data_IF_541162304863
#
_entry.id   IF_541162304863
#
_cell.length_a   1.000
_cell.length_b   1.000
_cell.length_c   1.000
_cell.angle_alpha   90.00
_cell.angle_beta   90.00
_cell.angle_gamma   90.00
#
_symmetry.space_group_name_H-M   'P 1'
#
loop_
_entity.id
_entity.type
_entity.pdbx_description
1 polymer ?
#
# COMPACT_ATOMS: atom_id res chain seq x y z
N UNK A 1 1.28 8.49 6.21
CA UNK A 1 -0.08 8.98 7.46
C UNK A 1 0.59 10.73 7.66
N UNK A 2 -0.11 11.22 7.81
CA UNK A 2 -0.40 12.84 8.22
C UNK A 2 -0.33 12.89 9.40
N UNK A 3 0.17 14.33 10.17
CA UNK A 3 0.96 13.91 11.31
C UNK A 3 -0.25 14.09 12.77
N UNK A 4 -1.60 14.75 11.89
CA UNK A 4 -2.50 14.59 12.59
C UNK A 4 -2.97 12.90 13.71
N UNK A 5 -3.11 12.51 12.26
CA UNK A 5 -3.43 10.71 12.66
C UNK A 5 -2.48 10.16 13.61
N UNK A 6 -1.26 10.42 13.27
CA UNK A 6 0.21 9.89 13.96
C UNK A 6 0.04 10.69 15.21
N UNK A 7 -0.36 11.60 15.45
CA UNK A 7 -0.39 12.21 17.12
C UNK A 7 -1.63 11.61 17.92
N UNK A 8 -2.82 11.25 16.99
CA UNK A 8 -4.15 10.90 17.39
C UNK A 8 -3.55 9.10 17.79
N UNK A 9 -3.22 8.46 16.82
CA UNK A 9 -2.91 6.76 17.41
C UNK A 9 -1.76 7.03 18.78
N UNK A 10 -0.69 7.91 18.49
CA UNK A 10 0.21 8.07 19.27
C UNK A 10 -0.86 8.56 21.27
N UNK A 11 -1.93 9.34 20.56
CA UNK A 11 -2.21 9.60 22.03
C UNK A 11 -2.73 8.04 22.74
N UNK A 12 -3.33 7.11 22.23
CA UNK A 12 -4.10 6.59 22.25
C UNK A 12 -2.89 5.07 22.21
N UNK A 13 -2.05 5.77 22.50
CA UNK A 13 -0.56 4.43 22.81
C UNK A 13 -0.70 3.61 21.89
N UNK A 14 -0.50 3.79 20.88
CA UNK A 14 -0.96 2.76 19.81
C UNK A 14 0.36 2.53 18.89
N UNK A 15 0.87 1.21 18.86
CA UNK A 15 2.58 1.41 18.35
C UNK A 15 2.78 0.71 17.16
N UNK A 16 3.44 1.85 16.58
CA UNK A 16 3.36 2.28 14.86
C UNK A 16 4.70 2.00 14.38
N UNK A 17 4.37 0.60 13.34
CA UNK A 17 5.86 0.21 12.72
C UNK A 17 5.73 0.53 11.04
N UNK A 18 7.29 0.78 10.75
CA UNK A 18 7.07 1.29 9.46
C UNK A 18 8.50 1.75 8.86
N UNK A 19 9.19 2.42 7.57
CA UNK A 19 10.47 2.68 7.38
C UNK A 19 11.17 3.16 8.29
N UNK A 20 12.55 3.25 8.41
CA UNK A 20 13.61 4.28 8.65
C UNK A 20 13.05 5.41 8.84
N UNK A 21 13.00 5.98 7.11
CA UNK A 21 12.48 7.06 6.60
C UNK A 21 11.12 7.81 7.50
N UNK A 22 10.14 7.06 8.06
CA UNK A 22 8.75 7.30 8.23
C UNK A 22 8.78 7.37 9.85
N UNK A 23 9.99 6.45 10.04
CA UNK A 23 10.67 6.71 12.11
C UNK A 23 10.85 8.01 12.11
N UNK A 24 12.25 8.70 11.81
CA UNK A 24 12.46 10.11 11.51
C UNK A 24 11.85 10.80 11.45
N UNK A 25 11.02 10.73 10.40
CA UNK A 25 9.87 11.65 10.36
C UNK A 25 8.60 12.24 11.26
N UNK A 26 8.22 10.89 11.76
CA UNK A 26 7.40 10.63 13.53
C UNK A 26 8.16 11.41 14.24
N UNK A 27 9.19 11.00 14.69
CA UNK A 27 10.10 11.76 15.77
C UNK A 27 10.37 12.83 15.49
N UNK A 28 10.65 13.79 14.39
CA UNK A 28 10.42 15.05 14.19
C UNK A 28 9.14 16.04 14.67
N UNK A 29 7.98 15.35 14.26
CA UNK A 29 6.81 15.68 15.13
C UNK A 29 6.18 15.32 16.13
N UNK A 30 6.79 14.75 17.11
CA UNK A 30 7.15 15.07 18.07
C UNK A 30 6.44 13.93 19.14
N UNK A 31 6.32 12.55 17.78
CA UNK A 31 5.97 11.59 18.39
C UNK A 31 7.01 10.60 18.94
N UNK A 32 6.60 9.91 20.66
CA UNK A 32 7.18 9.25 21.01
C UNK A 32 8.06 8.22 20.35
N UNK A 33 9.59 7.92 20.82
CA UNK A 33 10.46 6.78 20.00
C UNK A 33 9.73 5.40 20.10
N UNK A 34 9.61 5.33 21.51
CA UNK A 34 8.95 3.98 22.02
C UNK A 34 7.80 3.59 21.93
N UNK A 35 6.77 4.38 20.48
CA UNK A 35 5.80 4.17 20.13
C UNK A 35 6.01 3.85 18.94
N UNK A 36 7.21 3.64 18.08
CA UNK A 36 7.56 3.37 16.38
C UNK A 36 8.16 2.57 16.82
N UNK A 37 8.57 1.24 15.33
CA UNK A 37 9.56 0.47 15.51
C UNK A 37 9.92 0.39 13.91
N UNK A 38 10.91 0.31 13.52
CA UNK A 38 11.54 0.48 12.48
C UNK A 38 11.32 -1.26 11.86
N UNK A 39 10.80 -1.21 10.96
CA UNK A 39 10.77 -2.46 9.95
C UNK A 39 11.02 -2.31 8.50
N UNK A 40 12.38 -2.84 8.01
CA UNK A 40 13.29 -2.48 7.27
C UNK A 40 12.57 -3.76 5.60
N UNK A 41 12.42 -3.22 4.69
CA UNK A 41 12.33 -4.42 3.59
C UNK A 41 13.00 -5.06 3.89
N UNK A 42 11.92 -6.32 3.47
CA UNK A 42 12.71 -7.54 3.54
C UNK A 42 12.73 -8.22 4.92
N UNK A 43 12.22 -6.92 5.85
CA UNK A 43 12.02 -7.91 7.50
C UNK A 43 10.61 -8.18 7.73
N UNK A 44 10.50 -9.45 8.55
CA UNK A 44 9.65 -9.66 9.29
C UNK A 44 8.87 -9.87 10.22
N UNK A 45 7.71 -9.25 10.91
CA UNK A 45 7.48 -8.99 12.24
C UNK A 45 6.59 -9.49 12.64
N UNK A 46 6.16 -10.40 13.68
CA UNK A 46 5.03 -10.89 14.51
C UNK A 46 4.14 -9.82 15.10
N UNK A 47 3.31 -9.92 14.94
CA UNK A 47 2.31 -9.25 15.90
C UNK A 47 1.01 -9.75 15.78
N UNK A 48 0.19 -10.41 17.29
CA UNK A 48 -0.61 -11.26 17.14
C UNK A 48 -0.54 -12.22 16.50
N UNK A 49 -1.17 -13.11 15.95
CA UNK A 49 -1.25 -13.73 15.09
C UNK A 49 -1.08 -13.30 13.57
N UNK A 50 -0.70 -12.55 13.41
CA UNK A 50 -0.24 -12.01 12.26
C UNK A 50 1.44 -11.87 11.82
N UNK A 51 1.57 -12.08 10.74
CA UNK A 51 2.92 -11.96 10.47
C UNK A 51 3.14 -11.28 9.31
N UNK A 52 3.29 -9.89 9.57
CA UNK A 52 4.09 -8.79 8.77
C UNK A 52 5.14 -9.37 8.01
N UNK A 53 5.42 -9.28 6.41
CA UNK A 53 6.28 -9.06 5.64
C UNK A 53 6.69 -7.59 5.13
N UNK A 54 7.79 -6.91 5.21
CA UNK A 54 7.98 -5.89 4.46
C UNK A 54 8.32 -6.12 3.25
N UNK A 55 7.69 -5.55 1.87
CA UNK A 55 8.30 -5.58 0.48
C UNK A 55 8.85 -4.35 0.03
N UNK A 56 9.65 -4.06 -1.23
CA UNK A 56 9.86 -3.04 -1.17
C UNK A 56 8.92 -2.26 -2.06
N UNK A 57 9.29 -1.06 -1.97
CA UNK A 57 8.10 0.24 -2.87
C UNK A 57 8.74 1.09 -3.61
N UNK A 58 8.65 1.86 -4.56
CA UNK A 58 9.38 2.78 -5.33
C UNK A 58 8.45 3.84 -5.63
N UNK A 59 8.52 4.71 -4.88
CA UNK A 59 7.36 5.86 -5.49
C UNK A 59 8.33 7.25 -4.30
N UNK A 60 8.96 7.24 -5.81
CA UNK A 60 9.85 8.74 -6.03
C UNK A 60 9.19 9.98 -5.68
N UNK A 61 8.05 10.34 -5.55
CA UNK A 61 7.46 11.47 -5.71
C UNK A 61 8.16 12.63 -4.86
N UNK A 62 9.02 12.29 -3.79
CA UNK A 62 9.43 12.85 -2.63
C UNK A 62 11.15 14.16 -3.16
N UNK A 63 11.18 13.50 -4.73
CA UNK A 63 12.00 14.00 -5.27
C UNK A 63 11.50 15.38 -5.34
N UNK A 64 10.50 15.54 -5.79
CA UNK A 64 10.07 16.69 -5.71
C UNK A 64 10.22 17.96 -5.15
N UNK A 65 10.21 17.53 -3.90
CA UNK A 65 10.34 18.22 -2.23
C UNK A 65 11.93 18.77 -1.87
N UNK A 66 12.93 18.75 -3.01
CA UNK A 66 13.77 18.85 -2.62
C UNK A 66 14.18 20.72 -2.29
N UNK A 67 13.15 21.14 -2.96
CA UNK A 67 13.19 22.79 -2.63
C UNK A 67 12.88 23.12 -1.38
N UNK A 68 11.51 22.17 -0.50
CA UNK A 68 11.03 22.25 1.04
C UNK A 68 12.40 21.82 1.98
N UNK A 69 13.54 21.14 1.62
CA UNK A 69 14.67 20.92 2.37
C UNK A 69 14.43 19.44 3.20
N UNK A 70 13.55 18.20 1.97
CA UNK A 70 13.32 17.01 2.18
C UNK A 70 15.37 16.62 1.62
N UNK A 71 15.23 14.99 1.27
CA UNK A 71 16.46 14.76 1.27
C UNK A 71 15.87 13.52 0.46
N UNK A 72 17.08 13.29 -0.88
CA UNK A 72 16.82 12.79 -1.58
C UNK A 72 15.97 11.57 -1.54
N UNK A 73 15.27 10.70 -2.21
CA UNK A 73 14.24 9.69 -1.81
C UNK A 73 15.69 7.93 -2.07
N UNK A 74 15.57 7.22 -1.53
CA UNK A 74 16.29 6.33 -1.33
C UNK A 74 15.30 4.82 -1.63
N UNK A 75 15.91 3.73 -1.85
CA UNK A 75 15.43 2.24 -2.11
C UNK A 75 15.17 2.45 -0.56
N UNK A 76 13.74 1.48 -0.11
CA UNK A 76 13.26 1.16 0.56
C UNK A 76 13.11 2.86 2.26
N UNK A 77 12.92 3.91 1.58
CA UNK A 77 11.94 4.44 2.61
C UNK A 77 10.60 4.71 2.47
N UNK A 78 10.06 3.88 1.19
CA UNK A 78 8.58 3.19 1.09
C UNK A 78 8.69 1.97 1.50
N UNK A 79 7.42 1.19 1.43
CA UNK A 79 7.15 -0.06 1.58
C UNK A 79 5.93 -1.01 1.29
N UNK A 80 5.67 -2.11 0.52
CA UNK A 80 4.31 -2.23 0.56
C UNK A 80 4.30 -3.59 1.76
N UNK A 81 3.48 -4.31 2.27
CA UNK A 81 3.28 -4.93 3.14
C UNK A 81 2.54 -6.50 2.64
N UNK A 82 3.03 -7.79 3.00
CA UNK A 82 2.12 -9.02 3.61
C UNK A 82 1.46 -8.61 4.42
N UNK A 83 0.31 -9.32 4.74
CA UNK A 83 0.20 -9.84 5.98
C UNK A 83 -0.88 -11.17 5.68
N UNK A 84 0.61 -11.93 6.73
CA UNK A 84 0.16 -13.75 6.35
C UNK A 84 -0.88 -13.36 7.75
N UNK A 85 -2.26 -14.17 7.56
CA UNK A 85 -3.34 -13.95 8.99
C UNK A 85 -3.79 -15.24 9.07
N UNK A 86 -4.27 -15.87 9.88
CA UNK A 86 -5.28 -17.00 10.00
C UNK A 86 -5.88 -17.43 9.07
N UNK A 87 -6.63 -16.24 8.42
CA UNK A 87 -7.69 -16.39 7.53
C UNK A 87 -7.06 -16.18 6.13
N UNK A 88 -5.72 -15.45 5.80
CA UNK A 88 -5.24 -15.46 4.66
C UNK A 88 -3.85 -15.22 4.10
N UNK A 89 -3.86 -14.56 3.05
CA UNK A 89 -2.88 -14.03 2.85
C UNK A 89 -2.98 -12.68 2.05
N UNK A 90 -2.45 -11.31 2.31
CA UNK A 90 -2.95 -9.82 2.03
C UNK A 90 -1.80 -9.33 1.69
N UNK A 91 -2.11 -8.82 0.39
CA UNK A 91 -0.78 -8.11 0.22
C UNK A 91 -0.97 -6.76 -0.47
N UNK A 92 -0.52 -6.01 0.24
CA UNK A 92 -0.66 -4.20 0.37
C UNK A 92 0.80 -3.66 -0.17
N UNK A 93 0.87 -3.66 -1.59
CA UNK A 93 1.97 -2.69 -1.99
C UNK A 93 2.02 -1.24 -1.89
N UNK A 94 1.21 -1.06 -1.53
CA UNK A 94 1.12 0.72 -1.22
C UNK A 94 1.48 1.42 -2.44
N UNK A 95 1.49 2.94 -1.86
CA UNK A 95 2.11 3.52 -3.53
C UNK A 95 3.08 3.18 -3.98
N UNK A 96 3.21 2.72 -5.12
CA UNK A 96 4.63 2.17 -5.61
C UNK A 96 4.32 2.09 -7.35
N UNK A 97 5.55 2.32 -8.15
CA UNK A 97 5.70 1.62 -9.34
C UNK A 97 5.52 0.58 -9.67
N UNK A 98 5.68 -0.44 -10.62
CA UNK A 98 5.45 -1.55 -10.70
C UNK A 98 7.43 -2.58 -10.51
N UNK A 99 7.55 -3.20 -10.04
CA UNK A 99 9.29 -3.81 -9.90
C UNK A 99 8.76 -4.93 -10.20
N UNK A 100 9.76 -5.21 -10.28
CA UNK A 100 10.25 -6.81 -10.76
C UNK A 100 10.21 -7.64 -9.30
N UNK A 101 10.46 -7.26 -8.11
CA UNK A 101 10.46 -7.72 -7.11
C UNK A 101 8.77 -8.27 -6.29
N UNK A 102 7.96 -7.69 -7.35
CA UNK A 102 6.53 -7.52 -6.55
C UNK A 102 5.85 -9.23 -7.40
N UNK A 103 6.52 -9.17 -9.00
CA UNK A 103 6.33 -10.30 -9.45
C UNK A 103 6.81 -11.70 -9.01
N UNK A 104 8.10 -11.71 -7.94
CA UNK A 104 8.46 -12.88 -7.56
C UNK A 104 7.56 -13.12 -6.15
N UNK A 105 6.61 -12.62 -5.58
CA UNK A 105 5.76 -12.62 -4.32
C UNK A 105 4.85 -14.17 -4.83
N UNK A 106 5.52 -15.15 -3.75
CA UNK A 106 4.49 -16.13 -4.03
C UNK A 106 2.36 -15.91 -4.16
N UNK A 107 1.77 -16.42 -4.41
CA UNK A 107 -0.05 -16.05 -4.53
C UNK A 107 -0.41 -15.45 -3.23
N UNK A 108 -1.03 -14.54 -3.16
CA UNK A 108 -1.87 -14.16 -1.97
C UNK A 108 -3.48 -14.46 -2.28
N UNK A 109 -3.85 -14.02 -1.16
CA UNK A 109 -5.60 -14.27 -1.03
C UNK A 109 -6.52 -13.32 -1.75
N UNK A 110 -5.62 -11.87 -1.52
CA UNK A 110 -6.22 -11.02 -1.05
C UNK A 110 -4.92 -9.66 -2.06
N UNK A 111 -5.00 -8.92 -2.77
CA UNK A 111 -4.37 -7.64 -3.36
C UNK A 111 -4.73 -6.52 -3.05
N UNK A 112 -4.50 -5.58 -2.90
CA UNK A 112 -5.11 -4.02 -2.35
C UNK A 112 -4.47 -3.82 -3.53
N UNK A 113 -5.11 -3.25 -4.88
CA UNK A 113 -4.97 -2.94 -6.08
C UNK A 113 -4.87 -1.37 -6.57
N UNK A 114 -3.37 -0.34 -6.52
CA UNK A 114 -4.01 1.01 -7.02
C UNK A 114 -3.73 0.80 -7.99
N UNK A 115 -4.91 1.70 -8.33
CA UNK A 115 -5.61 2.08 -9.76
C UNK A 115 -5.36 3.68 -10.06
N UNK A 116 -4.60 4.79 -9.83
CA UNK A 116 -3.88 5.71 -9.51
C UNK A 116 -3.56 6.06 -11.08
N UNK A 117 -3.73 6.73 -11.69
CA UNK A 117 -2.83 7.27 -12.91
C UNK A 117 -1.64 7.98 -13.37
N UNK A 118 -1.36 8.13 -11.62
CA UNK A 118 -0.69 8.80 -11.39
C UNK A 118 1.11 8.26 -11.94
N UNK A 119 2.11 9.04 -12.43
CA UNK A 119 3.56 8.24 -12.83
C UNK A 119 4.25 7.49 -11.58
N UNK A 120 3.70 7.83 -10.65
CA UNK A 120 4.78 7.35 -9.44
C UNK A 120 4.01 6.25 -8.91
N UNK A 121 2.86 5.92 -8.95
CA UNK A 121 2.24 4.59 -8.63
C UNK A 121 2.17 3.35 -9.71
N UNK A 122 1.21 2.62 -9.63
CA UNK A 122 0.77 1.60 -10.54
C UNK A 122 0.94 2.06 -12.19
N UNK A 123 -0.19 2.85 -12.07
CA UNK A 123 -0.91 3.49 -13.33
C UNK A 123 -1.68 2.10 -14.16
N UNK A 124 -2.82 2.18 -14.56
CA UNK A 124 -3.69 0.90 -15.79
C UNK A 124 -3.19 -0.07 -15.64
N UNK A 125 -2.18 0.18 -16.80
CA UNK A 125 -1.25 -0.74 -17.29
C UNK A 125 -0.34 -1.46 -16.25
N UNK A 126 0.09 -0.78 -15.54
CA UNK A 126 1.33 -1.61 -14.35
C UNK A 126 -0.15 -2.35 -13.32
N UNK A 127 -1.08 -1.81 -13.11
CA UNK A 127 -1.99 -2.20 -11.89
C UNK A 127 -2.44 -3.75 -12.75
N UNK A 128 -3.67 -3.51 -14.36
CA UNK A 128 -3.71 -5.19 -14.86
C UNK A 128 -2.18 -6.05 -14.78
N UNK A 129 -0.88 -5.56 -14.92
CA UNK A 129 -0.01 -6.47 -14.55
C UNK A 129 0.20 -7.29 -13.65
N UNK A 130 0.62 -6.18 -12.46
CA UNK A 130 0.19 -6.84 -10.95
C UNK A 130 -0.98 -7.82 -10.92
N UNK A 131 -2.52 -7.09 -11.02
CA UNK A 131 -3.35 -7.95 -10.65
C UNK A 131 -3.45 -9.49 -11.68
N UNK A 132 -3.21 -9.52 -12.98
CA UNK A 132 -2.91 -10.82 -13.60
C UNK A 132 -1.64 -11.73 -13.25
N UNK A 133 -0.38 -11.26 -12.52
CA UNK A 133 0.42 -12.44 -11.63
C UNK A 133 -0.09 -12.94 -10.43
N UNK A 134 -1.11 -12.30 -9.71
CA UNK A 134 -1.89 -13.03 -8.57
C UNK A 134 -3.25 -13.35 -9.24
N UNK A 135 -3.36 -14.11 -9.93
CA UNK A 135 -4.77 -14.64 -10.60
C UNK A 135 -6.12 -15.31 -9.77
N UNK A 136 -5.41 -16.14 -8.79
CA UNK A 136 -6.31 -16.53 -7.44
C UNK A 136 -7.15 -15.19 -6.60
N UNK A 137 -6.27 -14.09 -6.35
CA UNK A 137 -6.82 -13.15 -5.76
C UNK A 137 -7.58 -12.61 -6.06
N UNK A 138 -8.78 -11.98 -4.91
CA UNK A 138 -9.53 -10.89 -4.64
C UNK A 138 -8.67 -9.62 -4.83
N UNK A 139 -9.91 -8.80 -5.76
CA UNK A 139 -9.04 -7.20 -5.84
C UNK A 139 -9.87 -6.51 -5.08
N UNK A 140 -9.03 -5.26 -4.18
CA UNK A 140 -9.62 -3.93 -3.44
C UNK A 140 -8.91 -3.31 -3.98
N UNK A 141 -9.35 -2.14 -4.82
CA UNK A 141 -8.79 -0.86 -5.41
C UNK A 141 -8.72 -0.13 -4.30
N UNK A 142 -7.69 0.98 -4.76
CA UNK A 142 -7.56 1.97 -3.80
C UNK A 142 -7.15 3.21 -4.85
N UNK A 143 -6.75 4.53 -4.09
CA UNK A 143 -6.48 5.53 -5.17
C UNK A 143 -7.67 5.80 -6.14
N UNK A 144 -8.86 5.69 -5.79
CA UNK A 144 -10.20 6.38 -6.37
C UNK A 144 -10.98 7.08 -5.85
N UNK A 145 -11.41 8.04 -6.69
CA UNK A 145 -13.09 8.54 -5.54
C UNK A 145 -13.04 9.62 -4.53
N UNK A 146 -11.54 9.53 -4.36
CA UNK A 146 -10.99 10.24 -2.80
C UNK A 146 -11.20 11.32 -2.64
N UNK A 147 -11.06 12.22 -3.78
CA UNK A 147 -11.52 13.29 -3.66
C UNK A 147 -12.51 14.53 -4.85
N UNK A 148 -13.02 15.19 -5.15
CA UNK A 148 -13.75 15.69 -6.30
C UNK A 148 -12.66 16.36 -6.71
N UNK A 149 -11.25 16.34 -7.08
CA UNK A 149 -10.12 17.04 -8.11
C UNK A 149 -10.21 16.39 -9.44
N UNK A 150 -11.02 16.38 -10.30
CA UNK A 150 -10.37 15.95 -11.62
C UNK A 150 -9.46 16.27 -11.97
N UNK A 151 -8.77 17.43 -11.98
CA UNK A 151 -7.54 17.89 -12.27
C UNK A 151 -5.95 17.36 -11.77
N UNK A 152 -6.07 16.39 -10.48
CA UNK A 152 -5.68 15.60 -10.02
C UNK A 152 -5.38 14.11 -10.19
N UNK A 153 -4.68 13.98 -11.42
CA UNK A 153 -4.42 12.57 -12.16
C UNK A 153 -4.54 11.36 -10.78
N UNK A 154 -3.75 11.50 -10.09
CA UNK A 154 -3.33 10.96 -8.93
C UNK A 154 -4.59 10.61 -7.79
N UNK A 155 -6.13 11.17 -8.04
CA UNK A 155 -6.93 10.71 -7.43
C UNK A 155 -8.29 10.35 -8.45
N UNK A 156 -7.84 10.45 -9.77
CA UNK A 156 -9.13 9.70 -10.94
C UNK A 156 -8.80 8.68 -11.40
N UNK A 157 -8.40 7.26 -10.23
CA UNK A 157 -8.25 6.39 -10.45
C UNK A 157 -9.96 5.37 -11.13
N UNK A 158 -10.04 4.51 -12.28
CA UNK A 158 -11.03 4.05 -12.66
C UNK A 158 -11.23 2.72 -12.87
N UNK A 159 -11.32 1.98 -11.23
CA UNK A 159 -11.43 0.92 -11.12
C UNK A 159 -11.79 -0.18 -12.17
N UNK A 160 -13.42 0.02 -12.29
CA UNK A 160 -13.92 -0.50 -13.47
C UNK A 160 -12.95 -0.48 -15.08
N UNK A 161 -12.58 0.53 -15.49
CA UNK A 161 -12.03 0.29 -16.17
C UNK A 161 -10.38 -0.21 -16.30
N UNK A 162 -9.96 -0.58 -15.11
CA UNK A 162 -9.22 -1.45 -14.90
C UNK A 162 -9.10 -2.56 -15.03
N UNK A 163 -10.56 -2.79 -13.88
CA UNK A 163 -11.01 -4.51 -14.00
C UNK A 163 -11.53 -5.19 -15.08
N UNK A 164 -11.76 -4.41 -16.04
CA UNK A 164 -12.37 -5.04 -17.61
C UNK A 164 -11.12 -5.15 -18.17
N UNK A 165 -10.32 -5.00 -17.92
CA UNK A 165 -8.69 -5.48 -18.79
C UNK A 165 -7.95 -6.59 -18.05
N UNK A 166 -8.16 -6.94 -16.67
CA UNK A 166 -7.80 -8.12 -15.80
C UNK A 166 -8.48 -9.22 -16.24
N UNK A 167 -7.52 -10.45 -16.18
CA UNK A 167 -8.23 -11.90 -16.18
C UNK A 167 -9.13 -11.94 -15.23
N UNK A 168 -10.70 -11.99 -15.73
CA UNK A 168 -11.24 -12.24 -14.26
C UNK A 168 -11.52 -11.36 -13.29
N UNK A 169 -11.87 -10.39 -14.04
CA UNK A 169 -10.95 -8.68 -12.80
C UNK A 169 -12.70 -8.37 -12.55
N UNK A 170 -13.53 -8.58 -13.37
CA UNK A 170 -15.33 -8.52 -12.53
C UNK A 170 -15.16 -9.26 -11.64
N UNK A 171 -15.56 -10.49 -11.87
CA UNK A 171 -15.59 -11.65 -11.21
C UNK A 171 -14.82 -11.61 -9.82
N UNK A 172 -13.78 -11.32 -9.47
CA UNK A 172 -12.88 -11.13 -7.82
C UNK A 172 -12.38 -9.54 -7.70
N UNK A 173 -12.84 -8.92 -8.53
CA UNK A 173 -12.84 -7.07 -8.39
C UNK A 173 -14.30 -6.85 -7.42
N UNK A 174 -13.58 -6.41 -6.13
CA UNK A 174 -15.00 -5.86 -5.02
C UNK A 174 -14.31 -4.09 -5.20
N UNK A 175 -15.06 -3.26 -5.27
CA UNK A 175 -14.84 -2.21 -5.36
C UNK A 175 -16.11 -1.39 -4.32
N UNK A 176 -15.68 -1.88 -3.09
CA UNK A 176 -16.23 -1.28 -1.69
C UNK A 176 -16.81 0.35 -1.53
N UNK A 177 -17.80 0.28 -0.76
CA UNK A 177 -18.23 1.61 -0.69
C UNK A 177 -17.66 2.05 0.82
N UNK A 178 -17.91 3.07 1.42
CA UNK A 178 -17.26 3.60 2.84
C UNK A 178 -17.35 3.27 3.92
N UNK A 179 -17.06 2.04 4.38
CA UNK A 179 -17.75 1.46 5.81
C UNK A 179 -18.30 -0.12 4.89
N UNK A 180 -18.46 -0.16 3.99
CA UNK A 180 -18.42 -1.27 3.54
C UNK A 180 -17.57 -2.99 3.82
N UNK A 181 -18.01 -3.82 4.88
CA UNK A 181 -17.81 -4.71 5.25
C UNK A 181 -16.96 -5.63 3.68
N UNK A 182 -16.22 -6.27 3.32
CA UNK A 182 -15.20 -7.59 2.88
C UNK A 182 -14.71 -8.67 3.68
N UNK A 183 -15.71 -9.91 3.26
CA UNK A 183 -15.37 -11.12 3.82
C UNK A 183 -13.83 -12.21 3.17
N UNK A 184 -12.81 -11.81 4.04
CA UNK A 184 -12.00 -12.59 3.13
C UNK A 184 -12.02 -14.06 3.08
N UNK A 185 -11.62 -14.68 2.14
CA UNK A 185 -12.45 -16.32 2.34
C UNK A 185 -10.29 -16.70 1.71
N UNK A 186 -10.18 -18.03 2.48
CA UNK A 186 -8.50 -18.19 1.99
C UNK A 186 -8.82 -19.07 1.04
N UNK A 187 -7.82 -19.41 -0.28
CA UNK A 187 -8.17 -19.95 -1.44
C UNK A 187 -6.79 -20.74 -1.54
N UNK A 188 -5.62 -20.73 -0.77
CA UNK A 188 -4.27 -21.45 -1.02
C UNK A 188 -3.95 -22.02 -0.35
#
# INVERSE_FOLDING_TARGET
MGPMTAKALAAKKITMTGTLAVFERLVRQGIPQEQMEVLRVWETKQIGDVLVESMPADHPWQLKDLARGGRPYRMGDCCGFILNTPDGRIYFPGDTRLMEEHLRIPPVDLLALDVSTCEYHLNHTSAVVLANHFLQADLIPFHYGTYDAPQIAAHCGEPEEVYDKIIGGNERGFIPAPGEAFLLRRKI
#
